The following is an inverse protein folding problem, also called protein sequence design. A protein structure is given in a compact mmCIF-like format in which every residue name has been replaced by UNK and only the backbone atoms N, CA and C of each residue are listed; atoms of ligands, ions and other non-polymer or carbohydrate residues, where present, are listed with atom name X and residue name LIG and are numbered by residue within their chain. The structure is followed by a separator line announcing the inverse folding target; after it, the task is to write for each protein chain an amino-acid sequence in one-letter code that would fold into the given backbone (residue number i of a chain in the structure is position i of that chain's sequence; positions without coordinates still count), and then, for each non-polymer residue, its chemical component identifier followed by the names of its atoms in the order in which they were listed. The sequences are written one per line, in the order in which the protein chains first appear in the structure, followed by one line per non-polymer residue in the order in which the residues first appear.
data_IF_857388477550
#
_entry.id   IF_857388477550
#
_cell.length_a   1.000
_cell.length_b   1.000
_cell.length_c   1.000
_cell.angle_alpha   90.00
_cell.angle_beta   90.00
_cell.angle_gamma   90.00
#
_symmetry.space_group_name_H-M   'P 1'
#
loop_
_entity.id
_entity.type
_entity.pdbx_description
1 polymer ?
#
# COMPACT_ATOMS: atom_id res chain seq x y z
N UNK A 1 18.90 -15.38 19.53
CA UNK A 1 19.17 -15.65 18.45
C UNK A 1 18.21 -14.09 17.95
N UNK A 2 18.68 -13.85 16.51
CA UNK A 2 17.69 -12.92 15.84
C UNK A 2 16.51 -13.51 15.49
N UNK A 3 15.26 -12.19 15.21
CA UNK A 3 14.37 -13.38 15.30
C UNK A 3 13.83 -11.72 13.97
N UNK A 4 14.48 -10.54 13.67
CA UNK A 4 14.39 -9.54 12.50
C UNK A 4 15.39 -8.73 11.79
N UNK A 5 15.39 -8.72 10.82
CA UNK A 5 16.52 -8.54 10.15
C UNK A 5 15.89 -6.63 9.39
N UNK A 6 16.38 -5.89 9.85
CA UNK A 6 16.13 -4.34 8.76
C UNK A 6 17.17 -4.24 7.59
N UNK A 7 17.05 -4.37 6.88
CA UNK A 7 18.03 -4.04 5.40
C UNK A 7 17.66 -3.07 4.84
N UNK A 8 18.01 -1.27 5.20
CA UNK A 8 18.12 -0.14 5.01
C UNK A 8 18.76 0.08 3.91
N UNK A 9 18.87 -0.97 2.74
CA UNK A 9 19.92 -1.01 1.42
C UNK A 9 18.49 -1.87 0.27
N UNK A 10 19.44 -1.25 -0.57
CA UNK A 10 18.82 -1.56 -1.87
C UNK A 10 20.17 -1.68 -3.22
N UNK A 11 18.75 -1.94 -4.64
CA UNK A 11 20.22 -2.03 -5.69
C UNK A 11 20.96 -3.26 -6.20
N UNK A 12 20.75 -2.70 -7.35
CA UNK A 12 21.66 -4.38 -8.03
C UNK A 12 20.42 -4.95 -8.82
N UNK A 13 20.56 -6.25 -9.49
CA UNK A 13 19.53 -6.97 -10.11
C UNK A 13 19.32 -8.32 -9.38
N UNK A 14 18.34 -9.32 -9.51
CA UNK A 14 17.93 -10.58 -9.06
C UNK A 14 19.16 -11.19 -8.72
N UNK A 15 19.40 -11.80 -7.62
CA UNK A 15 20.46 -12.74 -7.40
C UNK A 15 19.98 -13.56 -6.56
N UNK A 16 20.41 -15.01 -6.94
CA UNK A 16 19.82 -16.32 -6.65
C UNK A 16 20.25 -16.33 -5.45
N UNK A 17 21.78 -16.25 -5.16
CA UNK A 17 22.50 -16.09 -3.67
C UNK A 17 22.07 -15.44 -2.67
N UNK A 18 21.49 -14.35 -2.70
CA UNK A 18 21.28 -13.51 -1.96
C UNK A 18 19.40 -13.77 -1.69
N UNK A 19 18.69 -14.07 -3.06
CA UNK A 19 17.28 -14.89 -2.29
C UNK A 19 17.32 -16.01 -1.60
N UNK A 20 18.41 -16.89 -2.05
CA UNK A 20 18.48 -18.20 -1.15
C UNK A 20 19.04 -17.82 0.15
N UNK A 21 19.75 -17.02 0.59
CA UNK A 21 20.30 -16.37 1.96
C UNK A 21 18.94 -15.68 2.96
N UNK A 22 18.35 -14.94 2.17
CA UNK A 22 17.20 -14.23 2.65
C UNK A 22 15.59 -15.54 3.04
N UNK A 23 15.22 -16.11 1.62
CA UNK A 23 14.57 -17.37 2.25
C UNK A 23 15.64 -18.46 3.63
N UNK A 24 16.74 -18.89 3.54
CA UNK A 24 17.11 -19.25 4.94
C UNK A 24 16.67 -18.60 5.98
N UNK A 25 16.91 -17.30 5.77
CA UNK A 25 16.69 -16.42 7.48
C UNK A 25 14.58 -17.04 7.73
N UNK A 26 14.16 -16.83 6.37
CA UNK A 26 13.06 -16.91 6.38
C UNK A 26 12.50 -18.59 7.13
N UNK A 27 13.29 -19.70 6.52
CA UNK A 27 12.83 -21.22 7.29
C UNK A 27 13.10 -21.30 8.07
N UNK A 28 14.06 -20.20 9.08
CA UNK A 28 15.06 -20.02 10.28
C UNK A 28 14.05 -19.49 11.36
N UNK A 29 13.07 -18.54 11.01
CA UNK A 29 11.94 -18.29 11.90
C UNK A 29 12.12 -16.64 11.75
N UNK A 30 12.58 -16.11 10.73
CA UNK A 30 13.67 -14.49 11.13
C UNK A 30 12.81 -13.54 9.77
N UNK A 31 12.24 -12.41 10.29
CA UNK A 31 11.86 -11.55 9.53
C UNK A 31 12.84 -10.85 8.76
N UNK A 32 12.43 -10.54 7.14
CA UNK A 32 13.42 -9.69 6.71
C UNK A 32 12.50 -8.53 6.53
N UNK A 33 12.83 -7.33 7.28
CA UNK A 33 12.26 -5.78 6.82
C UNK A 33 13.31 -5.03 5.59
N UNK A 34 12.93 -4.45 4.87
CA UNK A 34 13.42 -4.01 3.64
C UNK A 34 12.99 -2.75 3.87
N UNK A 35 13.69 -1.49 3.13
CA UNK A 35 13.19 -0.50 2.40
C UNK A 35 13.11 -0.46 0.78
N UNK A 36 11.68 -0.17 0.35
CA UNK A 36 11.22 -0.58 -0.75
C UNK A 36 12.07 0.37 -1.79
N UNK A 37 13.40 1.34 -1.58
CA UNK A 37 13.73 1.97 -2.70
C UNK A 37 13.36 3.20 -2.26
N UNK A 38 14.31 4.40 -3.43
CA UNK A 38 13.92 5.51 -3.23
C UNK A 38 14.47 6.56 -4.47
N UNK A 39 13.57 5.89 -5.30
CA UNK A 39 13.46 6.20 -7.07
C UNK A 39 15.06 6.02 -7.63
N UNK A 40 15.09 6.14 -9.31
CA UNK A 40 16.53 5.86 -9.72
C UNK A 40 17.21 7.46 -9.84
N UNK A 41 17.70 7.86 -10.77
CA UNK A 41 18.03 8.82 -10.91
C UNK A 41 17.61 10.42 -11.00
N UNK A 42 16.38 10.33 -11.28
CA UNK A 42 15.50 11.28 -11.15
C UNK A 42 15.06 12.08 -9.92
N UNK A 43 15.11 10.78 -8.71
CA UNK A 43 14.82 10.59 -7.26
C UNK A 43 13.08 10.70 -7.05
N UNK A 44 12.47 10.61 -8.16
CA UNK A 44 11.03 10.24 -7.99
C UNK A 44 10.78 8.58 -7.99
N UNK A 45 10.00 8.29 -6.87
CA UNK A 45 9.99 7.03 -6.41
C UNK A 45 9.15 6.70 -7.88
N UNK A 46 9.56 4.92 -7.80
CA UNK A 46 9.26 3.78 -9.33
C UNK A 46 8.34 2.90 -8.50
N UNK A 47 6.95 2.40 -9.69
CA UNK A 47 6.70 1.62 -9.41
C UNK A 47 7.60 -0.22 -10.34
N UNK A 48 8.00 -0.41 -8.69
CA UNK A 48 8.81 -1.82 -8.64
C UNK A 48 8.20 -3.16 -8.88
N UNK A 49 6.88 -2.77 -9.11
CA UNK A 49 5.94 -4.19 -9.86
C UNK A 49 6.11 -3.93 -11.36
N UNK A 50 6.57 -2.33 -12.16
CA UNK A 50 7.43 -2.92 -13.49
C UNK A 50 9.09 -2.84 -13.28
N UNK A 51 9.41 -2.18 -12.60
CA UNK A 51 10.52 -2.15 -13.09
C UNK A 51 11.77 -2.37 -11.25
N UNK A 52 11.87 -4.28 -10.65
CA UNK A 52 11.97 -4.30 -9.74
C UNK A 52 13.19 -3.42 -8.99
N UNK A 53 13.20 -3.78 -7.95
CA UNK A 53 14.39 -3.10 -6.83
C UNK A 53 14.46 -4.18 -5.88
N UNK A 54 15.29 -4.89 -5.95
CA UNK A 54 16.10 -5.69 -4.81
C UNK A 54 16.54 -5.52 -3.17
N UNK A 55 16.58 -5.87 -2.05
CA UNK A 55 15.64 -6.86 -1.89
C UNK A 55 14.29 -6.66 -2.07
N UNK A 56 13.76 -5.87 -2.38
CA UNK A 56 12.15 -5.47 -2.22
C UNK A 56 11.33 -6.07 -2.60
N UNK A 57 11.46 -6.42 -3.95
CA UNK A 57 10.99 -6.95 -5.20
C UNK A 57 11.08 -8.63 -4.74
N UNK A 58 11.55 -8.96 -3.84
CA UNK A 58 11.55 -10.42 -2.77
C UNK A 58 10.41 -10.79 -2.16
N UNK A 59 9.35 -9.42 -2.05
CA UNK A 59 8.27 -9.66 -0.88
C UNK A 59 7.33 -10.28 -1.75
N UNK A 60 7.33 -10.20 -3.20
CA UNK A 60 6.32 -11.27 -4.65
C UNK A 60 6.59 -12.58 -4.25
N UNK A 61 7.23 -13.02 -3.79
CA UNK A 61 7.73 -14.97 -3.53
C UNK A 61 8.18 -15.14 -2.11
N UNK A 62 8.56 -14.51 -1.35
CA UNK A 62 9.49 -14.79 0.16
C UNK A 62 8.36 -14.46 0.89
N UNK A 63 7.49 -15.18 1.68
CA UNK A 63 6.75 -14.65 2.53
C UNK A 63 6.79 -14.02 4.02
N UNK A 64 8.76 -14.04 4.26
CA UNK A 64 9.31 -13.56 4.95
C UNK A 64 9.78 -12.03 5.01
N UNK A 65 9.78 -11.57 4.01
CA UNK A 65 9.98 -10.22 3.25
C UNK A 65 9.05 -9.35 3.42
N UNK A 66 9.02 -8.08 4.32
CA UNK A 66 8.45 -6.88 4.19
C UNK A 66 9.40 -5.86 3.48
N UNK A 67 8.76 -5.67 2.19
CA UNK A 67 8.90 -4.53 1.64
C UNK A 67 8.22 -2.78 2.08
N UNK A 68 9.10 -1.75 2.54
CA UNK A 68 8.23 -0.66 3.40
C UNK A 68 8.73 0.84 2.12
N UNK A 69 7.65 1.22 1.90
CA UNK A 69 7.37 2.76 1.20
C UNK A 69 7.42 3.39 2.86
N UNK A 70 7.62 4.58 2.22
CA UNK A 70 7.78 6.18 3.16
C UNK A 70 6.79 7.24 3.09
N UNK A 71 5.92 7.42 3.91
CA UNK A 71 5.36 8.10 4.16
C UNK A 71 5.64 9.71 4.77
N UNK A 72 5.24 10.95 4.60
CA UNK A 72 5.30 11.90 5.10
C UNK A 72 4.22 12.11 6.22
N UNK A 73 4.48 13.30 6.93
CA UNK A 73 3.69 13.38 8.10
C UNK A 73 2.02 14.07 8.06
N UNK A 74 1.60 13.98 6.34
CA UNK A 74 0.27 14.06 5.64
C UNK A 74 0.01 12.64 5.74
N UNK A 75 0.79 11.24 5.89
CA UNK A 75 0.14 10.35 5.26
C UNK A 75 0.26 10.28 4.01
N UNK A 76 1.14 11.17 3.31
CA UNK A 76 1.67 11.19 1.76
C UNK A 76 2.29 9.85 1.65
N UNK A 77 2.10 9.25 0.47
CA UNK A 77 3.73 8.58 0.32
C UNK A 77 4.93 9.98 -0.43
N UNK A 78 5.79 9.55 0.02
CA UNK A 78 6.63 10.87 -0.01
C UNK A 78 7.17 10.46 -1.63
N UNK A 79 7.60 11.98 -2.24
CA UNK A 79 7.83 11.59 -3.72
C UNK A 79 8.61 10.80 -4.25
N UNK A 80 9.84 10.58 -3.47
CA UNK A 80 11.28 9.37 -3.87
C UNK A 80 10.86 8.43 -3.58
N UNK A 81 9.41 7.69 -2.52
CA UNK A 81 9.55 6.57 -2.22
C UNK A 81 8.85 5.69 -3.22
N UNK A 82 9.53 4.13 -3.92
CA UNK A 82 9.25 3.66 -4.28
C UNK A 82 7.91 2.77 -4.14
N UNK A 83 7.17 2.39 -5.05
CA UNK A 83 5.77 1.49 -4.11
C UNK A 83 5.83 0.22 -5.36
N UNK A 84 4.71 -0.11 -5.30
CA UNK A 84 4.19 -1.79 -5.79
C UNK A 84 3.17 -2.23 -5.70
N UNK A 85 2.08 -2.44 -5.85
CA UNK A 85 1.02 -2.96 -5.53
C UNK A 85 0.45 -4.59 -4.74
N UNK A 86 2.13 -5.41 -5.82
CA UNK A 86 1.75 -6.42 -5.53
C UNK A 86 3.52 -6.87 -4.29
N UNK A 87 4.26 -6.05 -4.49
CA UNK A 87 6.32 -6.02 -4.54
C UNK A 87 6.48 -4.76 -3.54
N UNK A 88 5.27 -3.83 -2.86
CA UNK A 88 5.34 -3.44 -1.65
C UNK A 88 4.78 -3.93 -0.35
N UNK A 89 4.91 -4.04 0.66
CA UNK A 89 3.96 -4.83 1.98
C UNK A 89 3.18 -3.73 2.55
N UNK A 90 3.77 -2.59 3.29
CA UNK A 90 3.56 -1.10 3.85
C UNK A 90 4.22 -0.23 4.05
N UNK A 91 3.21 1.08 3.96
CA UNK A 91 4.12 2.17 4.33
C UNK A 91 4.53 2.71 5.89
N UNK A 92 5.63 3.25 6.12
CA UNK A 92 5.83 3.99 7.71
C UNK A 92 6.61 5.46 7.35
N UNK A 93 6.21 6.29 8.33
CA UNK A 93 7.23 7.09 8.33
C UNK A 93 8.42 7.41 8.16
N UNK A 94 8.64 7.98 7.04
CA UNK A 94 10.08 7.99 6.27
C UNK A 94 10.85 9.49 5.51
N UNK A 95 9.97 10.51 5.92
CA UNK A 95 10.21 11.58 5.80
C UNK A 95 10.53 12.57 6.95
N UNK A 96 11.82 13.53 7.26
CA UNK A 96 11.89 14.37 8.47
C UNK A 96 12.38 13.52 9.47
N UNK A 97 12.75 11.98 9.24
CA UNK A 97 12.91 11.25 11.00
C UNK A 97 14.22 11.24 11.80
N UNK A 98 13.66 12.26 12.41
CA UNK A 98 14.79 12.52 13.56
C UNK A 98 15.52 11.18 14.48
N UNK A 99 16.98 10.66 14.03
CA UNK A 99 17.46 9.38 15.19
C UNK A 99 18.84 9.95 15.13
N UNK A 100 19.08 9.10 16.05
CA UNK A 100 21.00 9.44 16.30
C UNK A 100 21.56 9.16 15.47
N UNK A 101 22.81 10.48 15.48
CA UNK A 101 24.02 10.41 14.23
C UNK A 101 25.33 10.18 14.90
N UNK A 102 26.27 9.91 14.36
CA UNK A 102 27.45 9.19 15.33
C UNK A 102 28.58 10.67 15.05
N UNK A 103 27.90 11.69 14.88
CA UNK A 103 28.30 13.09 14.63
C UNK A 103 28.04 14.35 16.19
N UNK A 104 28.76 15.47 16.18
CA UNK A 104 28.53 16.30 17.08
C UNK A 104 27.36 16.99 17.22
N UNK A 105 26.15 16.49 16.36
CA UNK A 105 24.95 16.82 16.46
C UNK A 105 24.05 15.57 17.17
N UNK A 106 24.35 14.31 17.90
CA UNK A 106 23.82 13.62 18.23
C UNK A 106 22.38 13.53 18.00
N UNK A 107 21.55 13.77 16.92
CA UNK A 107 20.83 13.79 16.47
C UNK A 107 20.41 14.44 15.25
N UNK A 108 19.76 13.81 14.01
CA UNK A 108 19.10 14.61 13.18
C UNK A 108 18.17 13.87 12.18
N UNK A 109 17.44 15.03 11.48
CA UNK A 109 16.52 14.74 10.87
C UNK A 109 17.09 14.01 9.34
N UNK A 110 16.72 12.68 8.81
CA UNK A 110 17.25 12.06 7.49
C UNK A 110 15.26 11.55 6.67
N UNK A 111 15.64 11.44 5.88
CA UNK A 111 14.69 11.07 4.78
C UNK A 111 14.85 10.24 4.15
N UNK A 112 13.95 9.06 3.74
CA UNK A 112 14.16 7.46 2.97
C UNK A 112 12.98 6.51 3.37
N UNK A 113 13.27 5.78 2.24
CA UNK A 113 12.84 4.16 2.99
C UNK A 113 13.69 3.65 3.83
N UNK A 114 14.50 3.86 4.03
CA UNK A 114 15.51 3.41 5.02
C UNK A 114 15.17 3.81 6.61
N UNK A 115 14.54 5.17 6.35
CA UNK A 115 14.01 5.37 7.74
C UNK A 115 12.66 4.58 8.34
N UNK A 116 11.93 4.80 6.50
CA UNK A 116 10.59 4.01 6.97
C UNK A 116 10.64 2.60 7.67
N UNK A 117 11.69 1.99 6.76
CA UNK A 117 12.38 0.73 7.57
C UNK A 117 12.13 -0.03 8.84
N UNK A 118 13.23 1.06 9.60
CA UNK A 118 13.20 0.44 11.06
C UNK A 118 11.74 1.00 11.66
N UNK A 119 11.06 1.64 11.23
CA UNK A 119 9.83 1.54 11.95
C UNK A 119 9.47 0.03 12.38
N UNK A 120 9.17 -0.06 10.92
CA UNK A 120 8.32 -1.63 11.23
C UNK A 120 8.97 -3.13 11.31
N UNK A 121 10.26 -2.61 11.21
CA UNK A 121 11.26 -3.75 11.94
C UNK A 121 11.20 -3.39 13.48
N UNK A 122 10.64 -2.46 14.37
CA UNK A 122 10.67 -2.37 15.62
C UNK A 122 9.32 -2.50 16.14
N UNK A 123 7.70 -2.50 14.83
CA UNK A 123 7.07 -3.03 15.55
C UNK A 123 6.79 -4.44 15.23
N UNK A 124 7.81 -5.41 14.24
CA UNK A 124 7.22 -6.60 14.29
C UNK A 124 8.65 -6.75 15.39
N UNK A 125 9.73 -6.12 16.21
CA UNK A 125 10.12 -7.27 17.23
C UNK A 125 9.39 -6.86 18.38
N UNK A 126 8.14 -5.68 18.28
CA UNK A 126 7.24 -5.53 19.60
C UNK A 126 6.51 -6.82 19.05
N UNK A 127 5.99 -6.88 18.23
CA UNK A 127 4.79 -8.05 17.80
C UNK A 127 5.60 -9.39 18.97
N UNK A 128 6.90 -10.21 18.08
CA UNK A 128 7.21 -10.71 18.38
C UNK A 128 7.50 -11.11 19.97
N UNK A 129 7.57 -9.62 20.77
CA UNK A 129 7.84 -9.85 22.21
C UNK A 129 6.71 -9.57 22.73
N UNK A 130 5.79 -10.00 22.45
CA UNK A 130 4.35 -10.58 22.80
C UNK A 130 3.85 -11.51 22.61
N UNK A 131 3.69 -11.95 21.10
CA UNK A 131 3.70 -13.48 20.47
C UNK A 131 4.98 -14.15 19.92
N UNK A 132 6.00 -14.72 20.47
CA UNK A 132 7.55 -15.08 20.15
C UNK A 132 6.88 -16.50 19.31
N UNK A 133 6.10 -16.92 19.15
CA UNK A 133 5.53 -18.20 18.17
C UNK A 133 5.25 -17.73 16.99
N UNK A 134 4.66 -16.69 16.60
CA UNK A 134 4.66 -16.01 15.55
C UNK A 134 5.43 -16.38 14.39
N UNK A 135 4.96 -16.88 13.01
CA UNK A 135 5.50 -17.07 12.01
C UNK A 135 6.06 -16.08 11.18
N UNK A 136 6.99 -16.05 10.46
CA UNK A 136 7.17 -14.35 9.22
C UNK A 136 5.83 -14.53 8.60
N UNK A 137 5.61 -15.50 8.19
CA UNK A 137 3.81 -15.14 6.93
C UNK A 137 2.94 -14.00 8.05
N UNK A 138 2.57 -15.24 9.10
CA UNK A 138 1.57 -14.72 10.39
C UNK A 138 2.09 -13.00 10.52
N UNK A 139 3.30 -12.37 10.84
CA UNK A 139 3.74 -11.26 10.96
C UNK A 139 3.38 -10.39 9.88
N UNK A 140 3.66 -10.83 8.66
CA UNK A 140 3.60 -10.14 7.32
C UNK A 140 2.06 -10.09 7.34
N UNK A 141 1.05 -10.73 7.48
CA UNK A 141 -0.28 -11.06 7.20
C UNK A 141 -1.00 -10.17 8.07
N UNK A 142 -0.35 -9.96 9.34
CA UNK A 142 -0.98 -9.28 10.81
C UNK A 142 -0.67 -7.62 10.18
N UNK A 143 1.06 -7.18 9.70
CA UNK A 143 1.21 -6.18 9.11
C UNK A 143 0.32 -5.82 8.18
N UNK A 144 0.11 -6.37 7.61
CA UNK A 144 -0.72 -5.87 5.62
C UNK A 144 -2.61 -6.20 6.48
N UNK A 145 -3.17 -6.61 7.45
CA UNK A 145 -4.45 -6.78 7.40
C UNK A 145 -4.65 -5.51 8.19
N UNK A 146 -3.83 -4.73 9.58
CA UNK A 146 -4.21 -4.20 10.65
C UNK A 146 -3.37 -2.82 9.74
N UNK A 147 -3.17 -3.03 8.94
CA UNK A 147 -2.27 -1.17 8.75
C UNK A 147 -3.78 -0.30 8.19
N UNK A 148 -3.67 0.79 8.54
CA UNK A 148 -4.40 2.14 8.41
C UNK A 148 -4.55 2.61 6.79
N UNK A 149 -5.90 2.35 6.18
CA UNK A 149 -5.27 2.65 4.84
C UNK A 149 -5.56 4.30 4.71
N UNK A 150 -5.02 4.60 3.80
CA UNK A 150 -5.14 6.33 3.54
C UNK A 150 -5.06 6.64 2.13
N UNK A 151 -5.67 7.78 1.72
CA UNK A 151 -5.73 7.77 0.33
C UNK A 151 -4.65 8.16 -1.10
N UNK A 152 -3.69 8.20 -0.43
CA UNK A 152 -2.54 8.36 -1.26
C UNK A 152 -1.97 6.88 -1.33
N UNK A 153 -1.91 5.99 -0.26
CA UNK A 153 -1.64 4.23 -0.64
C UNK A 153 -2.34 4.01 -1.29
N UNK A 154 -3.71 3.90 -1.32
CA UNK A 154 -4.77 3.41 -1.83
C UNK A 154 -4.45 2.57 -3.90
N UNK A 155 -4.42 1.17 -3.32
CA UNK A 155 -4.04 0.53 -4.66
C UNK A 155 -2.65 1.00 -5.08
N UNK A 156 -1.48 1.18 -4.30
CA UNK A 156 -0.32 2.11 -5.07
C UNK A 156 0.57 0.82 -4.12
N UNK A 157 0.48 -0.21 -2.89
CA UNK A 157 1.01 -1.14 -2.26
C UNK A 157 -0.32 -2.53 -1.43
N UNK A 158 0.61 -3.25 -1.19
CA UNK A 158 -0.38 -4.50 -0.85
C UNK A 158 -1.18 -4.25 0.41
N UNK A 159 -1.23 -3.18 1.46
CA UNK A 159 -1.93 -2.99 2.57
C UNK A 159 -2.55 -1.46 2.51
N UNK A 160 -2.52 -1.05 1.26
CA UNK A 160 -3.10 0.32 0.57
C UNK A 160 -2.85 1.69 2.07
N UNK A 161 -2.04 0.97 3.05
CA UNK A 161 -2.02 1.78 4.32
C UNK A 161 -0.66 2.26 4.82
N UNK A 162 -0.44 2.74 6.24
CA UNK A 162 0.29 3.08 7.12
C UNK A 162 0.48 2.11 7.76
N UNK A 163 1.36 1.40 8.37
CA UNK A 163 1.41 0.42 9.61
C UNK A 163 1.29 0.83 11.12
N UNK A 164 0.17 0.13 11.68
CA UNK A 164 -0.32 0.84 13.30
C UNK A 164 0.85 0.01 14.04
N UNK A 165 1.70 0.26 15.11
CA UNK A 165 1.96 -0.51 15.97
C UNK A 165 0.83 -1.32 17.37
N UNK A 166 -0.05 -0.58 17.26
CA UNK A 166 -0.86 -0.84 18.20
C UNK A 166 -2.12 -2.03 17.43
N UNK A 167 -2.87 -1.71 16.73
CA UNK A 167 -2.97 -2.43 15.56
C UNK A 167 -2.71 -3.96 15.17
N UNK A 168 -1.09 -3.77 15.13
CA UNK A 168 -0.37 -4.53 14.54
C UNK A 168 -0.52 -5.54 15.74
N UNK A 169 -0.10 -5.08 17.10
CA UNK A 169 0.09 -5.43 18.80
C UNK A 169 -1.02 -6.34 18.82
N UNK A 170 -2.37 -5.60 18.83
CA UNK A 170 -3.85 -5.98 19.35
C UNK A 170 -4.24 -7.14 18.09
N UNK A 171 -3.59 -7.25 16.54
CA UNK A 171 -4.32 -7.73 15.61
C UNK A 171 -5.93 -7.45 15.68
N UNK A 172 -5.58 -5.80 15.90
CA UNK A 172 -7.14 -5.63 15.41
C UNK A 172 -7.13 -5.01 14.02
N UNK A 173 -8.15 -4.85 12.97
CA UNK A 173 -7.91 -4.31 11.47
C UNK A 173 -8.67 -2.79 11.95
N UNK A 174 -7.88 -1.95 10.59
CA UNK A 174 -8.51 -0.52 11.10
C UNK A 174 -9.78 -0.48 10.49
N UNK A 175 -10.41 0.56 11.48
CA UNK A 175 -11.62 1.03 11.30
C UNK A 175 -12.35 1.15 9.82
N UNK A 176 -13.14 0.85 9.90
CA UNK A 176 -13.88 1.11 8.04
C UNK A 176 -14.33 2.57 8.17
N UNK A 177 -13.60 3.04 6.78
CA UNK A 177 -14.00 4.61 6.61
C UNK A 177 -14.65 5.11 5.90
N UNK A 178 -15.32 5.78 5.75
CA UNK A 178 -16.60 6.45 4.60
C UNK A 178 -16.11 6.41 3.09
N UNK A 179 -16.80 6.10 2.08
CA UNK A 179 -16.17 5.63 1.01
C UNK A 179 -15.60 6.89 0.34
N UNK A 180 -14.24 7.19 -0.23
CA UNK A 180 -13.20 8.39 -0.51
C UNK A 180 -12.66 7.99 -1.73
N UNK A 181 -13.20 8.58 -2.95
CA UNK A 181 -12.45 8.56 -4.24
C UNK A 181 -11.08 9.31 -4.33
N UNK A 182 -9.56 8.63 -4.78
CA UNK A 182 -8.53 9.51 -4.54
C UNK A 182 -8.01 9.14 -6.12
N UNK A 183 -8.43 8.68 -6.85
CA UNK A 183 -8.49 8.32 -8.71
C UNK A 183 -9.12 7.99 -8.87
N UNK A 184 -9.54 8.23 -10.43
CA UNK A 184 -10.50 7.53 -11.60
C UNK A 184 -9.98 8.00 -12.81
N UNK A 185 -9.87 6.63 -13.87
CA UNK A 185 -8.73 6.02 -14.56
C UNK A 185 -10.09 5.13 -15.51
N UNK A 186 -10.27 6.35 -16.62
CA UNK A 186 -11.05 5.58 -17.68
C UNK A 186 -10.56 5.40 -18.81
N UNK A 187 -10.68 4.50 -19.20
CA UNK A 187 -10.46 3.73 -20.65
C UNK A 187 -11.71 3.77 -22.08
N UNK A 188 -11.30 2.98 -23.42
CA UNK A 188 -12.34 2.96 -23.75
C UNK A 188 -13.41 2.11 -23.94
N UNK A 189 -13.12 1.24 -22.68
CA UNK A 189 -14.42 0.35 -22.18
C UNK A 189 -14.30 -0.15 -20.99
N UNK A 190 -13.33 0.63 -19.77
CA UNK A 190 -13.21 0.71 -18.52
C UNK A 190 -13.36 1.41 -17.52
N UNK A 191 -13.48 1.72 -16.57
CA UNK A 191 -13.73 2.63 -15.41
C UNK A 191 -13.21 1.77 -14.30
N UNK A 192 -11.95 2.57 -13.72
CA UNK A 192 -11.33 2.00 -12.58
C UNK A 192 -10.89 3.28 -11.60
N UNK A 193 -11.82 2.93 -10.09
CA UNK A 193 -11.46 3.67 -9.01
C UNK A 193 -10.40 3.00 -7.97
N UNK A 194 -10.12 4.01 -7.41
CA UNK A 194 -9.23 4.10 -6.24
C UNK A 194 -9.64 5.24 -5.52
N UNK A 195 -9.32 4.50 -4.02
CA UNK A 195 -9.86 4.72 -2.70
C UNK A 195 -9.73 4.52 -1.87
N UNK A 196 -10.68 4.58 -0.80
CA UNK A 196 -10.79 3.75 0.55
C UNK A 196 -11.99 3.80 0.73
N UNK A 197 -12.48 3.03 2.10
CA UNK A 197 -13.89 2.57 2.28
C UNK A 197 -14.75 1.86 1.58
N UNK A 198 -14.45 1.33 0.00
CA UNK A 198 -15.33 0.62 -0.80
C UNK A 198 -15.82 -0.47 -0.17
N UNK A 199 -16.51 -0.87 -0.17
CA UNK A 199 -16.92 -2.29 0.74
C UNK A 199 -17.07 -3.27 -0.32
N UNK A 200 -16.52 -4.25 -0.40
CA UNK A 200 -16.72 -5.51 -1.36
C UNK A 200 -17.97 -6.25 -1.55
N UNK A 201 -18.56 -6.51 -2.16
CA UNK A 201 -19.65 -6.94 -2.93
C UNK A 201 -20.70 -5.86 -2.80
N UNK A 202 -20.79 -4.70 -2.17
CA UNK A 202 -21.79 -3.80 -2.15
C UNK A 202 -21.52 -2.72 -2.81
N UNK A 203 -20.62 -1.79 -2.93
CA UNK A 203 -19.96 -0.84 -3.47
C UNK A 203 -20.47 -0.25 -4.67
N UNK A 204 -21.05 0.82 -5.34
CA UNK A 204 -21.98 0.91 -6.52
C UNK A 204 -21.30 2.08 -7.06
N UNK A 205 -21.00 1.89 -8.14
CA UNK A 205 -19.77 3.21 -8.88
C UNK A 205 -21.04 4.27 -9.84
N UNK A 206 -21.27 5.65 -9.27
CA UNK A 206 -22.02 6.26 -10.59
C UNK A 206 -21.51 7.48 -10.69
N UNK A 207 -22.12 7.38 -12.33
CA UNK A 207 -21.47 8.70 -12.85
C UNK A 207 -22.70 9.49 -13.31
N UNK A 208 -22.60 10.93 -12.82
CA UNK A 208 -23.71 11.38 -12.81
C UNK A 208 -24.99 11.90 -11.63
N UNK A 209 -24.16 10.62 -11.19
CA UNK A 209 -25.86 9.51 -10.04
C UNK A 209 -26.35 8.65 -10.68
N UNK A 210 -26.02 8.02 -12.04
CA UNK A 210 -26.51 7.08 -12.61
C UNK A 210 -25.51 6.17 -12.09
N UNK A 211 -25.91 4.87 -11.55
CA UNK A 211 -25.33 3.79 -11.28
C UNK A 211 -24.45 2.76 -12.61
N UNK A 212 -23.34 2.42 -12.28
CA UNK A 212 -22.55 1.52 -13.17
C UNK A 212 -23.31 0.45 -13.02
N UNK A 213 -23.42 -0.72 -13.99
CA UNK A 213 -23.40 -2.50 -13.86
C UNK A 213 -21.99 -2.54 -13.76
N UNK A 214 -21.62 -4.35 -13.27
CA UNK A 214 -20.78 -5.05 -13.59
C UNK A 214 -19.53 -4.41 -13.18
N UNK A 215 -19.58 -4.00 -11.75
CA UNK A 215 -18.75 -4.05 -10.45
C UNK A 215 -18.02 -4.87 -10.13
N UNK A 216 -16.54 -5.43 -10.60
CA UNK A 216 -15.54 -5.87 -10.10
C UNK A 216 -15.10 -5.86 -8.87
N UNK A 217 -14.87 -6.66 -7.65
CA UNK A 217 -14.54 -6.68 -6.43
C UNK A 217 -13.74 -7.29 -6.22
N UNK A 218 -12.05 -7.31 -6.83
CA UNK A 218 -10.64 -7.87 -6.93
C UNK A 218 -10.03 -8.23 -5.52
N UNK A 219 -10.30 -9.48 -4.93
CA UNK A 219 -9.67 -9.40 -3.36
C UNK A 219 -8.52 -9.47 -3.55
N UNK A 220 -7.46 -8.75 -4.36
CA UNK A 220 -6.12 -8.24 -4.81
C UNK A 220 -6.32 -6.63 -3.92
N UNK A 221 -7.32 -6.53 -3.92
CA UNK A 221 -6.84 -4.73 -3.30
C UNK A 221 -7.78 -5.41 -2.09
N UNK A 222 -8.28 -5.89 -0.93
CA UNK A 222 -8.78 -5.51 0.10
C UNK A 222 -7.72 -5.01 1.10
N UNK A 223 -8.12 -4.17 2.08
CA UNK A 223 -7.15 -3.92 3.73
C UNK A 223 -7.52 -4.42 4.53
N UNK A 224 -7.93 -5.55 4.17
CA UNK A 224 -7.64 -6.44 5.98
C UNK A 224 -9.14 -6.13 6.56
N UNK A 225 -10.15 -4.99 6.16
CA UNK A 225 -10.53 -4.39 7.46
C UNK A 225 -12.48 -4.83 6.55
N UNK A 226 -12.33 -5.63 5.32
CA UNK A 226 -13.35 -6.04 4.62
C UNK A 226 -13.64 -4.98 3.97
N UNK A 227 -12.97 -3.72 3.66
CA UNK A 227 -13.10 -2.96 2.21
C UNK A 227 -12.17 -3.14 1.40
N UNK A 228 -12.36 -2.52 0.33
CA UNK A 228 -11.44 -2.58 -0.56
C UNK A 228 -10.72 -1.12 -1.49
N UNK A 229 -9.35 -1.28 -1.72
CA UNK A 229 -9.15 -0.27 -2.69
C UNK A 229 -9.45 0.44 -3.73
N UNK A 230 -9.76 -0.35 -4.72
CA UNK A 230 -10.37 -0.64 -6.17
C UNK A 230 -11.23 -0.87 -6.44
N UNK A 231 -12.03 -0.57 -6.80
CA UNK A 231 -13.29 -0.99 -8.00
C UNK A 231 -13.28 -0.86 -9.36
N UNK A 232 -13.80 -2.12 -10.15
CA UNK A 232 -13.55 -1.79 -11.46
C UNK A 232 -14.92 -2.06 -12.21
N UNK A 233 -15.19 -1.23 -13.39
CA UNK A 233 -16.31 -1.79 -14.38
C UNK A 233 -15.85 -2.05 -15.75
N UNK A 234 -16.26 -2.94 -16.49
CA UNK A 234 -16.08 -3.13 -17.79
C UNK A 234 -17.86 -2.46 -19.04
N UNK A 235 -18.57 -1.30 -18.83
CA UNK A 235 -19.64 -1.77 -19.26
C UNK A 235 -19.49 -1.78 -20.48
N UNK A 236 -18.56 -1.81 -21.44
CA UNK A 236 -18.48 -1.29 -22.92
C UNK A 236 -18.12 -0.23 -23.31
N UNK A 237 -17.93 0.10 -24.40
CA UNK A 237 -17.65 1.08 -25.43
C UNK A 237 -18.48 1.75 -25.55
N UNK A 238 -19.47 1.90 -25.70
CA UNK A 238 -20.90 2.48 -26.21
C UNK A 238 -21.50 3.10 -24.30
N UNK A 239 -21.51 2.23 -23.93
CA UNK A 239 -21.95 3.26 -21.94
C UNK A 239 -20.78 3.98 -21.77
N UNK A 240 -19.40 4.04 -21.96
CA UNK A 240 -18.48 4.65 -21.70
C UNK A 240 -18.37 5.81 -22.19
N UNK A 241 -18.64 5.99 -23.39
CA UNK A 241 -18.90 7.28 -24.34
C UNK A 241 -20.57 7.71 -24.06
N UNK A 242 -21.10 7.25 -23.78
CA UNK A 242 -22.64 8.25 -23.08
C UNK A 242 -22.30 8.39 -21.52
N UNK A 243 -21.67 7.97 -20.78
CA UNK A 243 -21.35 8.43 -19.29
C UNK A 243 -20.14 9.54 -19.47
N UNK A 244 -19.10 9.34 -20.33
CA UNK A 244 -17.92 10.18 -20.50
C UNK A 244 -17.85 10.73 -21.69
N UNK A 245 -18.57 11.57 -22.14
CA UNK A 245 -18.54 12.61 -23.08
C UNK A 245 -17.31 13.27 -23.21
N UNK A 246 -17.14 13.02 -24.78
CA UNK A 246 -15.37 14.46 -24.81
C UNK A 246 -15.58 15.85 -24.64
N UNK A 247 -15.26 16.23 -23.53
CA UNK A 247 -15.27 17.93 -23.55
C UNK A 247 -16.26 18.21 -22.21
N UNK A 248 -16.17 17.06 -21.55
CA UNK A 248 -17.31 17.63 -20.56
C UNK A 248 -16.20 17.19 -18.80
N UNK A 249 -16.87 17.65 -18.19
CA UNK A 249 -16.19 17.35 -16.84
C UNK A 249 -17.50 16.24 -16.11
N UNK A 250 -17.11 15.41 -15.91
CA UNK A 250 -18.29 14.05 -15.22
C UNK A 250 -17.70 13.82 -13.91
N UNK A 251 -18.90 14.12 -12.96
CA UNK A 251 -18.92 13.28 -11.46
C UNK A 251 -18.79 11.91 -11.23
N UNK A 252 -17.99 11.57 -10.33
CA UNK A 252 -18.16 10.02 -10.05
C UNK A 252 -17.94 10.06 -8.89
N UNK A 253 -19.07 9.16 -8.10
CA UNK A 253 -19.11 8.89 -7.05
C UNK A 253 -18.98 7.59 -6.54
N UNK A 254 -19.05 7.15 -5.22
CA UNK A 254 -18.94 5.57 -5.16
C UNK A 254 -19.94 5.34 -3.72
N UNK A 255 -21.24 4.69 -4.11
CA UNK A 255 -22.43 4.66 -3.41
C UNK A 255 -22.06 2.95 -2.69
N UNK A 256 -22.15 3.42 -1.16
CA UNK A 256 -22.58 1.93 -0.15
C UNK A 256 -24.17 1.34 -0.30
N UNK A 257 -24.95 0.77 -0.71
CA UNK A 257 -26.27 0.59 0.12
C UNK A 257 -26.62 0.37 1.20
N UNK A 258 -25.90 -0.91 1.71
CA UNK A 258 -25.19 -0.84 3.14
C UNK A 258 -25.78 0.44 4.10
N UNK A 259 -24.93 1.22 4.10
CA UNK A 259 -24.55 1.86 5.27
C UNK A 259 -25.20 3.23 4.37
N UNK A 260 -25.69 3.60 3.23
CA UNK A 260 -26.10 4.92 2.70
C UNK A 260 -25.43 5.92 2.75
N UNK A 261 -24.16 5.49 2.95
CA UNK A 261 -23.11 6.59 2.48
C UNK A 261 -22.78 6.72 1.08
N UNK A 262 -21.95 7.71 1.09
CA UNK A 262 -21.60 8.36 -0.56
C UNK A 262 -20.29 9.12 -0.47
N UNK A 263 -19.59 8.57 -1.05
CA UNK A 263 -18.56 9.77 -1.53
C UNK A 263 -18.83 10.87 -1.58
N UNK A 264 -17.59 11.94 -0.99
CA UNK A 264 -17.83 13.15 -2.24
C UNK A 264 -17.79 13.29 -3.84
N UNK A 265 -18.38 13.63 -4.32
CA UNK A 265 -18.34 13.93 -6.31
C UNK A 265 -16.11 14.09 -6.35
N UNK A 266 -16.39 13.05 -6.96
CA UNK A 266 -14.77 13.07 -7.88
C UNK A 266 -15.09 13.76 -9.57
N UNK A 267 -14.54 15.24 -9.54
CA UNK A 267 -15.04 15.50 -10.81
C UNK A 267 -13.76 14.54 -12.00
N UNK A 268 -14.04 14.28 -13.13
CA UNK A 268 -13.15 13.18 -13.81
C UNK A 268 -12.05 14.79 -14.35
N UNK A 269 -11.44 14.03 -14.93
CA UNK A 269 -10.61 15.32 -16.39
C UNK A 269 -11.32 15.28 -17.10
N UNK A 270 -11.05 16.37 -18.08
CA UNK A 270 -11.86 16.44 -19.22
C UNK A 270 -11.31 14.88 -20.17
N UNK A 271 -12.82 14.57 -21.04
CA UNK A 271 -12.39 13.17 -21.96
C UNK A 271 -11.89 13.53 -22.87
#
# INVERSE_FOLDING_TARGET
NVRVINASWGGGGDSQSLREAIAAAGNAGIVFVCAAGNGGSDGFGDDIDEISDFPADYSTSLDNVISVAAIDSGDNLAGFSNFGHSSVTVAAPGVGIWSTVPDVREYAPISGTSMASPHVAGIVALMLSNKPSLTPKQVRDIIVSTAEPTGALASKIVSSGRVSAYNALTETPAAKSKPVITHASVSKKKLTIDGVGFLDGSSIIEVNGVAISDIKYDSSYSVGNGTMSRLRSEPGKKTIKKMFPKGQLVDVTVFNPTTGERSPKFATGLF
#
